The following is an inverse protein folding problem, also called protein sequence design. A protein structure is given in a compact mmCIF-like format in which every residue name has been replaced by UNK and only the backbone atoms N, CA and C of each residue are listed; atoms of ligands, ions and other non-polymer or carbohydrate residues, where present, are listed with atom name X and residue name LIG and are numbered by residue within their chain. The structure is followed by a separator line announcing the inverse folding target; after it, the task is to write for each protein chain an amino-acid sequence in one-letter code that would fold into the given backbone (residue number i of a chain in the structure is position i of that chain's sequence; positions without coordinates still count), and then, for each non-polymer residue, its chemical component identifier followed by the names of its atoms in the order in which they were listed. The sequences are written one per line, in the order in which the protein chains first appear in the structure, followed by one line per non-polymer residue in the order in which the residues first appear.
data_IF_148649854768
#
_entry.id   IF_148649854768
#
_cell.length_a   1.000
_cell.length_b   1.000
_cell.length_c   1.000
_cell.angle_alpha   90.00
_cell.angle_beta   90.00
_cell.angle_gamma   90.00
#
_symmetry.space_group_name_H-M   'P 1'
#
loop_
_entity.id
_entity.type
_entity.pdbx_description
1 polymer ?
#
# COMPACT_ATOMS: atom_id res chain seq x y z
N UNK A 1 -22.38 -13.46 18.68
CA UNK A 1 -21.68 -12.18 17.81
C UNK A 1 -21.15 -12.67 16.99
N UNK A 2 -20.95 -12.63 15.80
CA UNK A 2 -20.87 -13.27 14.42
C UNK A 2 -20.12 -12.25 13.95
N UNK A 3 -18.37 -12.67 14.35
CA UNK A 3 -17.42 -12.05 13.80
C UNK A 3 -17.27 -12.69 12.25
N UNK A 4 -18.19 -12.01 11.16
CA UNK A 4 -17.72 -12.51 9.65
C UNK A 4 -16.58 -11.83 9.91
N UNK A 5 -15.45 -13.09 9.93
CA UNK A 5 -14.23 -12.53 9.29
C UNK A 5 -14.36 -12.06 7.81
N UNK A 6 -13.55 -11.13 7.53
CA UNK A 6 -13.59 -10.31 6.14
C UNK A 6 -13.34 -11.46 5.14
N UNK A 7 -14.26 -11.72 4.31
CA UNK A 7 -14.71 -12.68 3.52
C UNK A 7 -13.26 -12.35 2.37
N UNK A 8 -12.22 -13.51 2.56
CA UNK A 8 -10.98 -13.09 1.71
C UNK A 8 -9.96 -12.27 2.07
N UNK A 9 -9.74 -12.63 3.46
CA UNK A 9 -8.31 -12.50 3.90
C UNK A 9 -7.06 -13.22 3.01
N UNK A 10 -5.78 -12.21 3.09
CA UNK A 10 -5.11 -12.70 1.76
C UNK A 10 -3.62 -12.47 3.14
N UNK A 11 -2.67 -13.14 2.65
CA UNK A 11 -1.38 -13.65 3.70
C UNK A 11 -0.14 -13.06 2.71
N UNK A 12 0.82 -12.54 3.39
CA UNK A 12 2.32 -12.15 1.85
C UNK A 12 3.28 -12.62 2.97
N UNK A 13 3.78 -13.66 2.36
CA UNK A 13 5.33 -13.94 3.33
C UNK A 13 6.36 -13.94 1.89
N UNK A 14 7.39 -13.54 2.85
CA UNK A 14 8.49 -12.91 2.51
C UNK A 14 9.73 -12.86 3.74
N UNK A 15 11.18 -14.30 2.80
CA UNK A 15 11.73 -13.92 4.13
C UNK A 15 11.34 -14.57 5.12
N UNK A 16 10.19 -15.17 5.34
CA UNK A 16 10.06 -15.37 7.09
C UNK A 16 9.29 -14.46 7.44
N UNK A 17 8.82 -13.08 6.92
CA UNK A 17 7.82 -12.52 7.44
C UNK A 17 6.67 -12.52 6.86
N UNK A 18 5.57 -12.45 7.22
CA UNK A 18 4.24 -12.80 6.74
C UNK A 18 3.61 -11.52 7.61
N UNK A 19 2.81 -11.00 6.26
CA UNK A 19 1.88 -9.96 6.90
C UNK A 19 0.25 -10.41 6.92
N UNK A 20 -0.81 -10.12 6.85
CA UNK A 20 -2.13 -10.64 6.90
C UNK A 20 -2.84 -9.31 6.25
N UNK A 21 -3.63 -9.52 5.32
CA UNK A 21 -4.26 -8.54 5.10
C UNK A 21 -5.47 -8.80 4.03
N UNK A 22 -6.46 -7.61 4.65
CA UNK A 22 -8.09 -8.28 4.24
C UNK A 22 -7.74 -8.26 2.59
N UNK A 23 -8.71 -8.84 2.22
CA UNK A 23 -8.56 -8.85 0.54
C UNK A 23 -9.16 -7.31 -0.13
N UNK A 24 -9.42 -6.29 0.40
CA UNK A 24 -9.84 -4.76 0.00
C UNK A 24 -8.02 -4.26 0.42
N UNK A 25 -7.14 -4.75 1.43
CA UNK A 25 -6.16 -4.36 1.64
C UNK A 25 -5.07 -4.52 0.38
N UNK A 26 -5.45 -6.17 -0.32
CA UNK A 26 -4.63 -6.85 -1.18
C UNK A 26 -4.70 -6.16 -2.24
N UNK A 27 -5.97 -5.88 -2.72
CA UNK A 27 -6.52 -4.99 -4.04
C UNK A 27 -6.02 -4.10 -3.76
N UNK A 28 -5.90 -2.79 -2.64
CA UNK A 28 -5.83 -1.63 -2.96
C UNK A 28 -4.13 -1.50 -2.68
N UNK A 29 -3.58 -2.19 -2.19
CA UNK A 29 -2.01 -2.82 -2.57
C UNK A 29 -1.72 -3.02 -4.05
N UNK A 30 -1.84 -3.73 -4.45
CA UNK A 30 -1.74 -4.73 -6.06
C UNK A 30 -2.01 -3.43 -7.22
N UNK A 31 -3.26 -2.34 -6.59
CA UNK A 31 -3.51 -1.01 -7.45
C UNK A 31 -1.95 -0.08 -7.49
N UNK A 32 -1.61 0.10 -6.04
CA UNK A 32 -0.66 0.80 -5.82
C UNK A 32 0.39 0.61 -6.32
N UNK A 33 1.08 -0.67 -6.87
CA UNK A 33 2.08 -1.23 -6.91
C UNK A 33 2.39 -1.39 -8.14
N UNK A 34 1.00 -1.72 -9.28
CA UNK A 34 0.90 -2.32 -10.48
C UNK A 34 1.16 -0.29 -11.17
N UNK A 35 -0.01 0.52 -10.69
CA UNK A 35 0.96 2.02 -11.22
C UNK A 35 2.34 2.05 -11.34
N UNK A 36 3.21 1.84 -10.35
CA UNK A 36 4.27 2.61 -10.13
C UNK A 36 5.58 1.17 -11.21
N UNK A 37 4.51 0.26 -11.27
CA UNK A 37 5.53 -0.63 -12.80
C UNK A 37 5.32 -0.30 -14.11
N UNK A 38 3.84 0.32 -13.84
CA UNK A 38 3.31 1.23 -15.40
C UNK A 38 4.50 2.36 -15.66
N UNK A 39 4.46 3.45 -14.31
CA UNK A 39 5.17 4.04 -14.54
C UNK A 39 6.99 4.17 -14.34
N UNK A 40 7.36 2.53 -14.51
CA UNK A 40 8.43 2.34 -14.62
C UNK A 40 9.15 2.65 -13.01
N UNK A 41 9.16 3.49 -12.09
CA UNK A 41 9.67 3.58 -10.63
C UNK A 41 9.86 2.50 -10.06
N UNK A 42 10.89 2.19 -8.72
CA UNK A 42 11.79 1.11 -8.35
C UNK A 42 10.84 0.73 -7.53
N UNK A 43 10.91 -0.70 -7.36
CA UNK A 43 10.45 -1.30 -5.55
C UNK A 43 10.38 -0.20 -4.95
N UNK A 44 11.41 0.36 -4.38
CA UNK A 44 11.82 1.41 -3.15
C UNK A 44 10.43 2.02 -3.48
N UNK A 45 9.72 2.89 -4.44
CA UNK A 45 8.54 3.88 -4.58
C UNK A 45 8.09 2.96 -4.19
N UNK A 46 7.40 1.98 -4.32
CA UNK A 46 6.11 0.91 -3.83
C UNK A 46 6.10 0.64 -2.23
N UNK A 47 7.26 0.58 -1.82
CA UNK A 47 7.68 -0.12 -0.15
C UNK A 47 7.03 1.46 0.43
N UNK A 48 7.77 2.43 0.22
CA UNK A 48 7.22 3.97 0.31
C UNK A 48 5.84 4.26 0.57
N UNK A 49 5.23 4.26 -0.52
CA UNK A 49 3.91 4.54 -0.84
C UNK A 49 2.84 3.16 -0.01
N UNK A 50 3.37 2.06 0.20
CA UNK A 50 2.51 1.22 0.90
C UNK A 50 2.49 1.58 2.55
N UNK A 51 3.84 1.33 2.47
CA UNK A 51 3.96 2.36 3.84
C UNK A 51 3.14 2.94 4.57
N UNK A 52 3.53 4.26 3.66
CA UNK A 52 2.13 5.76 4.21
C UNK A 52 0.98 4.87 3.71
N UNK A 53 0.62 4.45 3.13
CA UNK A 53 -1.12 3.88 2.69
C UNK A 53 -1.89 3.47 4.12
N UNK A 54 -0.94 2.55 4.12
CA UNK A 54 -0.98 1.79 5.72
C UNK A 54 -1.01 2.02 6.97
N UNK A 55 -0.41 3.44 7.04
CA UNK A 55 -0.04 4.45 8.15
C UNK A 55 -1.67 5.54 8.22
N UNK A 56 -1.87 6.11 7.07
CA UNK A 56 -2.85 6.98 6.96
C UNK A 56 -4.07 6.45 6.56
N UNK A 57 -4.55 5.04 6.72
CA UNK A 57 -5.49 4.47 6.21
C UNK A 57 -5.78 2.91 6.63
N UNK A 58 -4.70 2.11 6.94
CA UNK A 58 -4.32 0.84 6.63
C UNK A 58 -5.09 -0.11 5.42
N UNK A 59 -4.66 0.96 4.31
CA UNK A 59 -4.92 0.63 2.93
C UNK A 59 -6.40 0.59 2.78
N UNK A 60 -6.99 1.23 3.42
CA UNK A 60 -8.56 1.25 3.21
C UNK A 60 -9.34 2.65 2.54
N UNK A 61 -9.61 2.86 1.49
CA UNK A 61 -10.29 3.63 0.53
C UNK A 61 -11.25 4.83 1.76
N UNK A 62 -11.05 5.01 2.49
CA UNK A 62 -11.76 5.85 3.41
C UNK A 62 -12.02 7.11 3.58
N UNK A 63 -13.26 7.70 3.94
CA UNK A 63 -14.00 8.75 3.32
C UNK A 63 -13.96 9.76 4.35
N UNK A 64 -13.12 9.66 5.40
CA UNK A 64 -12.83 10.51 6.44
C UNK A 64 -11.58 9.97 7.14
N UNK A 65 -11.52 11.30 8.10
CA UNK A 65 -9.72 11.33 8.55
C UNK A 65 -9.78 12.72 9.25
N UNK A 66 -8.39 13.09 9.78
CA UNK A 66 -8.09 14.13 10.69
C UNK A 66 -8.20 15.45 9.29
N UNK A 67 -9.68 16.07 10.08
CA UNK A 67 -9.11 17.46 8.98
C UNK A 67 -10.60 17.34 7.87
N UNK A 68 -9.73 18.19 7.14
CA UNK A 68 -10.56 17.28 5.78
C UNK A 68 -9.65 16.36 4.94
N UNK A 69 -9.13 15.48 5.19
CA UNK A 69 -8.48 14.33 4.77
C UNK A 69 -8.89 12.74 4.24
N UNK A 70 -9.39 12.32 3.13
CA UNK A 70 -9.68 11.59 2.61
C UNK A 70 -8.68 10.48 1.71
N UNK A 71 -9.10 9.66 1.88
CA UNK A 71 -8.73 8.16 1.06
C UNK A 71 -7.75 7.42 1.35
N UNK A 72 -6.82 6.71 0.82
CA UNK A 72 -5.69 5.81 0.70
C UNK A 72 -4.70 6.39 1.55
N UNK A 73 -4.33 7.55 0.96
CA UNK A 73 -3.33 8.68 1.34
C UNK A 73 -3.50 9.48 2.65
N UNK A 74 -4.54 9.55 3.01
CA UNK A 74 -5.26 10.57 3.90
C UNK A 74 -4.60 12.16 3.35
N UNK A 75 -4.97 12.21 2.25
CA UNK A 75 -4.66 13.85 1.30
C UNK A 75 -5.74 15.02 1.63
N UNK A 76 -5.12 15.63 1.63
CA UNK A 76 -5.76 16.86 2.21
C UNK A 76 -6.24 17.81 0.51
N UNK A 77 -7.80 18.19 0.30
CA UNK A 77 -8.50 19.20 -0.65
C UNK A 77 -8.08 20.62 -0.25
N UNK A 78 -7.88 20.67 1.11
CA UNK A 78 -7.55 22.13 1.41
C UNK A 78 -6.15 22.70 1.40
N UNK A 79 -4.86 21.51 1.07
CA UNK A 79 -3.22 21.84 1.02
C UNK A 79 -3.23 21.19 -0.59
N UNK A 80 -4.29 21.26 -1.06
CA UNK A 80 -4.03 20.82 -2.91
C UNK A 80 -3.80 20.31 -3.56
N UNK A 81 -3.82 18.67 -2.79
CA UNK A 81 -3.41 17.28 -3.72
C UNK A 81 -4.85 17.03 -4.49
N UNK A 82 -6.13 17.74 -4.45
CA UNK A 82 -7.10 17.80 -5.50
C UNK A 82 -8.47 18.06 -4.57
N UNK A 83 -10.00 17.85 -5.57
CA UNK A 83 -11.02 17.90 -5.20
C UNK A 83 -11.37 16.78 -4.01
N UNK A 84 -11.90 16.17 -3.54
CA UNK A 84 -11.68 15.17 -2.10
C UNK A 84 -12.73 14.26 -2.92
N UNK A 85 -13.66 14.28 -4.43
CA UNK A 85 -13.84 13.52 -4.77
C UNK A 85 -12.89 12.56 -6.16
N UNK A 86 -11.76 13.47 -5.91
CA UNK A 86 -10.52 12.65 -7.03
C UNK A 86 -9.52 12.84 -6.29
N UNK A 87 -9.05 12.79 -4.64
CA UNK A 87 -8.82 12.06 -3.63
C UNK A 87 -9.52 10.20 -3.22
N UNK A 88 -10.68 10.57 -2.84
CA UNK A 88 -11.70 9.29 -2.82
C UNK A 88 -11.49 8.22 -4.26
N UNK A 89 -10.59 8.73 -5.22
CA UNK A 89 -10.74 7.40 -6.89
C UNK A 89 -8.69 7.31 -6.47
N UNK A 90 -8.64 5.98 -5.88
CA UNK A 90 -7.10 5.02 -5.62
C UNK A 90 -6.30 5.71 -6.59
N UNK A 91 -6.71 5.75 -7.99
CA UNK A 91 -5.66 5.82 -9.30
C UNK A 91 -5.50 6.98 -9.42
N UNK A 92 -6.20 8.13 -9.23
CA UNK A 92 -6.02 9.63 -8.93
C UNK A 92 -5.31 9.90 -7.71
N UNK A 93 -5.47 9.61 -6.44
CA UNK A 93 -4.35 9.10 -5.42
C UNK A 93 -3.00 8.93 -5.03
N UNK A 94 -2.88 7.91 -5.48
CA UNK A 94 -1.46 7.22 -5.92
C UNK A 94 -1.02 7.47 -7.11
N UNK A 95 -1.57 8.59 -8.33
CA UNK A 95 -0.66 9.22 -9.32
C UNK A 95 -0.16 10.39 -8.54
N UNK A 96 -0.93 10.58 -7.50
CA UNK A 96 -0.73 12.65 -7.62
C UNK A 96 0.30 12.00 -5.72
N UNK A 97 0.43 10.62 -4.98
CA UNK A 97 1.56 10.33 -4.44
C UNK A 97 2.69 10.34 -5.10
N UNK A 98 2.90 9.17 -5.97
CA UNK A 98 4.14 9.18 -7.01
C UNK A 98 4.31 10.20 -7.73
N UNK A 99 3.52 11.57 -8.26
CA UNK A 99 4.31 12.87 -8.47
C UNK A 99 4.91 13.50 -7.55
N UNK A 100 4.30 13.60 -6.39
CA UNK A 100 4.76 14.15 -5.12
C UNK A 100 6.51 13.36 -4.51
N UNK A 101 6.18 11.78 -4.97
CA UNK A 101 7.34 11.44 -4.52
C UNK A 101 8.54 11.24 -5.46
N UNK A 102 8.39 11.84 -6.49
CA UNK A 102 9.44 12.16 -7.81
C UNK A 102 10.08 13.44 -7.78
N UNK A 103 9.35 14.12 -6.85
CA UNK A 103 10.24 15.60 -6.66
C UNK A 103 10.84 15.53 -5.54
N UNK A 104 10.81 14.29 -4.38
CA UNK A 104 12.11 14.32 -3.69
C UNK A 104 13.27 14.05 -3.97
N UNK A 105 14.35 14.66 -4.19
CA UNK A 105 15.59 14.21 -4.30
C UNK A 105 16.05 13.50 -3.43
N UNK A 106 16.41 12.11 -4.41
CA UNK A 106 17.54 10.99 -3.68
C UNK A 106 16.44 10.02 -3.13
N UNK A 107 15.18 10.34 -3.30
CA UNK A 107 14.32 9.52 -2.44
C UNK A 107 14.39 7.99 -2.25
N UNK A 108 14.90 7.42 -3.59
CA UNK A 108 15.66 5.93 -3.16
C UNK A 108 17.03 5.05 -2.24
N UNK A 109 17.29 7.00 -1.81
CA UNK A 109 18.71 6.32 -0.87
C UNK A 109 17.64 6.53 0.29
N UNK A 110 16.59 7.54 0.63
CA UNK A 110 16.58 8.01 1.79
C UNK A 110 15.25 6.40 2.43
N UNK A 111 15.89 6.92 3.86
CA UNK A 111 14.55 5.67 4.73
C UNK A 111 13.85 5.95 4.28
N UNK A 112 12.69 5.10 4.38
CA UNK A 112 11.08 5.19 4.16
C UNK A 112 10.65 6.29 4.95
N UNK A 113 10.65 5.97 5.98
CA UNK A 113 9.84 7.14 6.68
C UNK A 113 9.93 8.47 6.44
N UNK A 114 11.66 8.80 5.85
CA UNK A 114 11.82 9.82 5.91
C UNK A 114 11.32 10.74 4.23
N UNK A 115 11.71 9.71 3.29
CA UNK A 115 10.55 9.80 2.12
C UNK A 115 9.39 10.03 2.42
N UNK A 116 8.71 9.49 3.40
CA UNK A 116 6.92 9.51 3.53
C UNK A 116 6.45 10.50 4.11
N UNK A 117 7.72 10.83 4.96
CA UNK A 117 7.17 12.51 5.76
C UNK A 117 7.44 13.14 4.74
N UNK A 118 8.45 13.19 3.86
CA UNK A 118 8.23 14.64 2.93
C UNK A 118 7.65 14.60 1.86
N UNK A 119 6.69 13.71 1.38
CA UNK A 119 5.78 13.61 0.55
C UNK A 119 4.07 14.02 1.66
N UNK A 120 4.27 13.02 3.11
CA UNK A 120 3.00 13.41 3.50
C UNK A 120 3.03 15.34 4.03
N UNK A 121 3.90 15.70 4.60
CA UNK A 121 4.45 17.01 5.47
C UNK A 121 3.69 16.24 6.77
N UNK A 122 3.68 15.50 7.10
CA UNK A 122 2.97 14.79 8.77
C UNK A 122 3.82 15.46 9.58
N UNK A 123 2.73 15.80 10.99
CA UNK A 123 3.50 16.08 11.81
C UNK A 123 3.90 14.96 13.20
N UNK A 124 4.24 13.80 12.62
CA UNK A 124 4.23 12.35 13.03
C UNK A 124 5.22 11.89 12.56
N UNK A 125 6.37 11.95 12.09
CA UNK A 125 7.22 11.53 10.83
C UNK A 125 7.72 10.61 11.14
N UNK A 126 7.89 9.93 12.52
CA UNK A 126 7.99 8.78 12.95
C UNK A 126 6.99 7.86 13.02
N UNK A 127 5.75 7.95 12.68
CA UNK A 127 4.93 6.74 12.42
C UNK A 127 4.83 5.94 11.53
N UNK A 128 5.53 6.39 10.50
CA UNK A 128 6.17 5.31 9.03
C UNK A 128 6.45 4.18 9.34
N UNK A 129 7.63 4.33 10.64
CA UNK A 129 8.55 3.37 10.85
C UNK A 129 7.41 1.70 11.40
N UNK A 130 6.59 2.34 11.65
CA UNK A 130 6.05 0.70 12.22
C UNK A 130 5.46 -0.08 11.56
N UNK A 131 5.24 0.82 9.93
CA UNK A 131 4.74 -0.40 8.78
C UNK A 131 5.80 -0.77 7.88
N UNK A 132 6.84 0.00 8.21
CA UNK A 132 8.08 -0.22 7.19
C UNK A 132 8.66 -1.84 6.34
N UNK A 133 8.30 -2.72 7.42
CA UNK A 133 8.76 -3.72 7.26
C UNK A 133 7.27 -4.62 6.60
N UNK A 134 6.03 -4.55 6.66
CA UNK A 134 4.96 -5.10 6.10
C UNK A 134 5.16 -4.47 4.64
N UNK A 135 5.19 -3.13 4.80
CA UNK A 135 5.55 -2.61 3.40
C UNK A 135 6.45 -2.36 2.19
N UNK A 136 7.52 -3.49 2.83
CA UNK A 136 8.51 -4.10 2.02
C UNK A 136 8.73 -5.08 1.84
N UNK A 137 7.94 -5.73 2.33
CA UNK A 137 6.77 -7.42 2.37
C UNK A 137 6.12 -7.53 0.97
N UNK A 138 5.25 -6.42 1.23
CA UNK A 138 4.21 -6.36 0.11
C UNK A 138 4.83 -5.90 -1.46
N UNK A 139 5.81 -5.29 -1.30
CA UNK A 139 5.99 -4.05 -2.32
C UNK A 139 7.43 -5.85 -3.12
N UNK A 140 8.03 -6.11 -2.30
CA UNK A 140 8.98 -7.13 -2.73
C UNK A 140 8.31 -8.68 -3.21
N UNK A 141 7.18 -9.26 -2.47
CA UNK A 141 5.99 -9.58 -3.62
C UNK A 141 5.31 -9.50 -5.16
N UNK A 142 4.77 -7.99 -4.91
CA UNK A 142 4.08 -7.44 -5.95
C UNK A 142 5.08 -7.17 -7.10
N UNK A 143 6.35 -7.00 -6.55
CA UNK A 143 6.99 -6.38 -7.97
C UNK A 143 8.00 -7.20 -8.30
N UNK A 144 8.10 -8.44 -7.62
CA UNK A 144 8.66 -9.80 -8.22
C UNK A 144 10.17 -9.85 -7.85
N UNK A 145 11.29 -9.01 -6.82
CA UNK A 145 11.81 -8.74 -6.27
C UNK A 145 12.73 -9.91 -5.66
N UNK A 146 11.37 -10.83 -4.78
CA UNK A 146 11.75 -11.55 -4.01
C UNK A 146 10.67 -13.07 -4.37
N UNK A 147 11.59 -14.29 -3.95
CA UNK A 147 11.01 -14.88 -3.61
C UNK A 147 9.66 -14.66 -2.32
N UNK A 148 8.63 -15.00 -3.34
CA UNK A 148 7.43 -14.56 -1.90
C UNK A 148 6.38 -15.35 -2.73
N UNK A 149 5.33 -15.82 -1.67
CA UNK A 149 3.98 -16.50 -1.56
C UNK A 149 2.83 -15.30 -1.01
N UNK A 150 2.28 -15.06 -1.67
CA UNK A 150 0.88 -14.25 -2.09
C UNK A 150 -0.44 -15.30 -1.79
N UNK A 151 -1.25 -15.55 -1.15
CA UNK A 151 -2.01 -16.45 -0.65
C UNK A 151 -3.91 -15.13 -0.54
N UNK A 152 -4.41 -15.77 -1.05
CA UNK A 152 -5.70 -15.35 -0.24
C UNK A 152 -6.85 -16.50 -0.26
N UNK A 153 -7.76 -16.60 0.81
CA UNK A 153 -8.94 -17.53 1.33
C UNK A 153 -9.99 -16.43 0.74
N UNK A 154 -10.63 -16.81 -0.72
CA UNK A 154 -11.75 -16.51 -1.40
C UNK A 154 -12.92 -17.25 -0.61
N UNK A 155 -12.83 -18.13 -0.51
CA UNK A 155 -14.01 -18.62 0.24
C UNK A 155 -14.67 -19.01 1.84
N UNK A 156 -14.89 -17.72 2.41
CA UNK A 156 -14.81 -17.65 3.87
C UNK A 156 -15.67 -19.11 4.32
N UNK A 157 -14.77 -20.01 4.80
CA UNK A 157 -15.43 -21.26 5.66
C UNK A 157 -15.18 -22.42 5.04
N UNK A 158 -14.48 -22.69 3.75
CA UNK A 158 -14.16 -24.09 3.73
C UNK A 158 -12.81 -23.96 2.72
N UNK A 159 -11.86 -25.19 3.29
CA UNK A 159 -10.56 -25.09 2.50
C UNK A 159 -10.98 -25.36 1.22
N UNK A 160 -10.37 -24.43 0.25
CA UNK A 160 -10.55 -24.00 -0.93
C UNK A 160 -9.09 -23.91 -1.25
N UNK A 161 -8.94 -24.89 -2.52
CA UNK A 161 -7.60 -24.80 -3.11
C UNK A 161 -7.01 -23.42 -3.44
N UNK A 162 -5.77 -23.25 -2.24
CA UNK A 162 -4.90 -22.11 -2.35
C UNK A 162 -4.67 -21.64 -3.65
N UNK A 163 -4.98 -20.53 -4.19
CA UNK A 163 -4.44 -19.96 -5.34
C UNK A 163 -3.06 -18.99 -4.93
N UNK A 164 -2.13 -20.17 -5.22
CA UNK A 164 -0.64 -19.58 -4.83
C UNK A 164 -0.49 -18.94 -5.96
N UNK A 165 -0.47 -18.12 -6.07
CA UNK A 165 0.85 -17.15 -7.31
C UNK A 165 1.94 -16.75 -6.73
N UNK A 166 3.14 -17.70 -7.00
CA UNK A 166 4.34 -17.69 -6.85
C UNK A 166 5.01 -16.66 -7.90
N UNK A 167 5.74 -15.46 -7.30
CA UNK A 167 6.70 -14.85 -8.13
C UNK A 167 6.96 -15.03 -9.74
N UNK A 168 7.61 -16.37 -9.79
CA UNK A 168 8.45 -17.30 -10.79
C UNK A 168 6.79 -17.27 -11.87
N UNK A 169 5.54 -17.32 -11.65
CA UNK A 169 4.80 -17.17 -12.92
C UNK A 169 4.12 -16.12 -13.53
N UNK A 170 5.18 -15.03 -13.17
CA UNK A 170 4.61 -14.00 -14.17
C UNK A 170 5.85 -13.39 -14.91
N UNK A 171 6.43 -14.48 -16.10
CA UNK A 171 7.14 -14.10 -17.42
C UNK A 171 5.83 -13.69 -18.25
#
# INVERSE_FOLDING_TARGET
EIRGGPVGDCSVTVAGHSVDVSREQAENASLISAIAIRRGMPARAVSIALATAYQESKLINIDYGDRDSVGLFQQRPSQGWGTARQIMDPVYATNAFYDALEKVDGYEQLEITVAAQRVQRSAFPNAYADHEADGRAIASALTGNSPATFSCDLNGGAPSAETALTASGLT
#
